data_IF_147190125254
#
_entry.id   IF_147190125254
#
_cell.length_a   1.000
_cell.length_b   1.000
_cell.length_c   1.000
_cell.angle_alpha   90.00
_cell.angle_beta   90.00
_cell.angle_gamma   90.00
#
_symmetry.space_group_name_H-M   'P 1'
#
loop_
_entity.id
_entity.type
_entity.pdbx_description
1 polymer ?
#
# COMPACT_ATOMS: atom_id res chain seq x y z
N UNK A 1 21.78 -6.18 -2.30
CA UNK A 1 19.90 -5.71 -2.58
C UNK A 1 19.86 -6.22 -0.91
N UNK A 2 20.29 -6.14 0.68
CA UNK A 2 19.88 -6.07 1.56
C UNK A 2 18.53 -6.06 1.59
N UNK A 3 17.78 -7.37 1.14
CA UNK A 3 15.86 -7.56 1.53
C UNK A 3 16.28 -8.54 2.89
N UNK A 4 16.84 -8.92 3.50
CA UNK A 4 17.40 -10.01 4.43
C UNK A 4 15.94 -9.65 5.99
N UNK A 5 16.34 -8.38 5.92
CA UNK A 5 15.61 -7.67 7.49
C UNK A 5 13.73 -8.09 7.03
N UNK A 6 13.54 -8.18 5.26
CA UNK A 6 11.83 -8.49 5.61
C UNK A 6 11.47 -9.58 5.61
N UNK A 7 12.41 -10.83 5.12
CA UNK A 7 12.33 -11.97 5.06
C UNK A 7 12.41 -12.29 6.72
N UNK A 8 12.15 -11.72 7.88
CA UNK A 8 11.86 -12.28 8.93
C UNK A 8 10.45 -11.86 9.81
N UNK A 9 9.43 -11.32 8.72
CA UNK A 9 8.22 -10.04 9.18
C UNK A 9 6.96 -10.89 8.09
N UNK A 10 6.19 -10.39 8.60
CA UNK A 10 4.72 -11.00 7.62
C UNK A 10 4.25 -8.68 7.90
N UNK A 11 4.57 -9.11 6.36
CA UNK A 11 3.74 -7.74 6.31
C UNK A 11 2.88 -6.94 6.16
N UNK A 12 2.48 -5.89 6.73
CA UNK A 12 0.92 -5.54 7.27
C UNK A 12 0.98 -4.17 5.99
N UNK A 13 0.06 -4.47 5.19
CA UNK A 13 0.01 -2.51 4.43
C UNK A 13 -1.17 -2.46 4.81
N UNK A 14 -1.22 -1.40 4.70
CA UNK A 14 -2.75 -0.43 4.86
C UNK A 14 -3.01 0.68 4.18
N UNK A 15 -3.90 0.67 3.13
CA UNK A 15 -4.01 1.86 2.11
C UNK A 15 -5.36 2.17 2.10
N UNK A 16 -5.61 3.60 2.11
CA UNK A 16 -6.37 4.64 2.43
C UNK A 16 -6.42 6.26 1.82
N UNK A 17 -7.10 6.70 2.31
CA UNK A 17 -7.49 8.18 2.00
C UNK A 17 -6.32 9.05 2.87
N UNK A 18 -6.01 10.12 2.03
CA UNK A 18 -4.37 11.03 2.59
C UNK A 18 -5.65 12.18 3.46
N UNK A 19 -4.68 13.00 3.92
CA UNK A 19 -4.93 13.96 5.22
C UNK A 19 -6.32 14.30 4.68
N UNK A 20 -6.86 14.61 3.38
CA UNK A 20 -8.57 14.88 3.27
C UNK A 20 -9.10 14.18 3.72
N UNK A 21 -8.92 12.65 4.70
CA UNK A 21 -9.71 11.71 5.19
C UNK A 21 -11.13 12.72 6.53
N UNK A 22 -11.83 12.92 6.54
CA UNK A 22 -12.84 13.44 7.59
C UNK A 22 -12.99 13.16 8.37
N UNK A 23 -12.63 11.81 8.40
CA UNK A 23 -12.96 10.77 9.57
C UNK A 23 -12.01 10.97 10.99
N UNK A 24 -11.90 11.07 12.34
CA UNK A 24 -11.30 9.88 13.40
C UNK A 24 -10.03 9.14 13.34
N UNK A 25 -8.92 9.36 12.74
CA UNK A 25 -8.32 8.17 13.03
C UNK A 25 -7.93 7.39 13.85
N UNK A 26 -8.46 7.46 14.63
CA UNK A 26 -8.31 6.51 16.40
C UNK A 26 -9.39 5.78 16.08
N UNK A 27 -11.09 5.91 15.59
CA UNK A 27 -11.99 5.36 15.08
C UNK A 27 -11.38 4.02 14.46
N UNK A 28 -10.90 4.68 12.79
CA UNK A 28 -10.69 4.34 11.99
C UNK A 28 -9.58 3.00 12.16
N UNK A 29 -8.84 3.39 12.92
CA UNK A 29 -7.33 2.46 13.48
C UNK A 29 -8.28 1.23 14.33
N UNK A 30 -8.70 1.58 15.51
CA UNK A 30 -9.68 0.65 15.73
C UNK A 30 -10.61 -0.42 15.15
N UNK A 31 -10.91 0.24 14.16
CA UNK A 31 -11.72 -0.88 13.25
C UNK A 31 -10.98 -1.64 12.43
N UNK A 32 -9.70 -1.08 12.03
CA UNK A 32 -8.77 -1.89 11.51
C UNK A 32 -8.56 -2.87 12.13
N UNK A 33 -7.96 -2.85 13.35
CA UNK A 33 -7.42 -3.65 13.94
C UNK A 33 -8.36 -4.59 14.38
N UNK A 34 -9.96 -4.48 15.06
CA UNK A 34 -10.99 -5.10 14.96
C UNK A 34 -10.66 -6.14 14.04
N UNK A 35 -10.64 -5.88 12.57
CA UNK A 35 -10.57 -6.55 11.20
C UNK A 35 -9.63 -7.62 11.33
N UNK A 36 -8.48 -7.17 11.35
CA UNK A 36 -7.26 -7.71 11.51
C UNK A 36 -7.22 -8.67 12.55
N UNK A 37 -7.96 -8.70 13.75
CA UNK A 37 -7.76 -9.37 14.74
C UNK A 37 -8.70 -10.76 14.05
N UNK A 38 -9.53 -9.99 14.15
CA UNK A 38 -10.40 -11.44 13.74
C UNK A 38 -10.14 -12.06 12.05
N UNK A 39 -9.41 -11.44 11.11
CA UNK A 39 -8.24 -12.35 9.86
C UNK A 39 -7.96 -13.45 10.69
N UNK A 40 -6.49 -12.73 11.33
CA UNK A 40 -5.75 -13.56 11.74
C UNK A 40 -5.70 -14.56 13.10
N UNK A 41 -7.33 -14.76 13.54
CA UNK A 41 -7.73 -15.97 14.48
C UNK A 41 -8.15 -16.94 13.45
N UNK A 42 -8.62 -16.80 12.12
CA UNK A 42 -8.57 -17.21 10.97
C UNK A 42 -7.22 -17.97 10.07
N UNK A 43 -6.60 -16.69 10.37
CA UNK A 43 -5.29 -17.22 9.24
C UNK A 43 -3.97 -16.51 10.02
N UNK A 44 -3.27 -16.83 10.92
CA UNK A 44 -2.67 -16.22 11.89
C UNK A 44 -1.44 -16.23 11.34
N UNK A 45 -0.25 -14.81 11.39
CA UNK A 45 0.43 -14.61 10.67
C UNK A 45 1.85 -15.64 11.46
N UNK A 46 2.59 -16.00 10.78
CA UNK A 46 3.74 -16.86 11.27
C UNK A 46 5.17 -16.02 11.71
N UNK A 47 5.10 -14.79 11.10
CA UNK A 47 6.20 -14.40 11.48
C UNK A 47 5.86 -13.01 12.20
N UNK A 48 6.61 -12.15 12.96
CA UNK A 48 6.25 -11.04 13.51
C UNK A 48 5.57 -10.22 12.51
N UNK A 49 4.58 -9.38 12.95
CA UNK A 49 3.74 -8.30 12.08
C UNK A 49 5.01 -7.21 11.43
N UNK A 50 5.55 -6.73 10.40
CA UNK A 50 5.70 -5.38 9.98
C UNK A 50 4.79 -4.47 9.12
N UNK A 51 4.71 -3.10 9.90
CA UNK A 51 3.93 -2.28 9.11
C UNK A 51 4.44 -1.79 7.89
N UNK A 52 3.65 -1.66 6.73
CA UNK A 52 4.43 -1.36 5.68
C UNK A 52 3.75 0.22 5.07
N UNK A 53 4.27 1.05 4.88
CA UNK A 53 3.96 2.15 4.71
C UNK A 53 4.52 2.38 3.37
N UNK A 54 3.74 3.62 2.74
CA UNK A 54 4.28 3.39 1.10
C UNK A 54 4.40 5.20 1.09
N UNK A 55 5.68 5.74 1.98
CA UNK A 55 6.00 6.85 1.90
C UNK A 55 4.77 8.31 1.98
N UNK A 56 3.61 7.85 2.73
CA UNK A 56 2.53 9.09 2.82
C UNK A 56 3.71 10.04 3.94
N UNK A 57 2.82 11.28 3.75
CA UNK A 57 3.61 12.15 4.77
C UNK A 57 2.77 12.48 5.67
N UNK A 58 3.59 13.17 6.99
CA UNK A 58 3.11 13.01 8.15
C UNK A 58 1.85 14.13 8.10
N UNK A 59 0.75 13.79 8.26
CA UNK A 59 -0.69 14.63 8.82
C UNK A 59 -1.41 13.89 10.23
N UNK A 60 -1.49 14.77 10.64
CA UNK A 60 -2.87 14.56 11.98
C UNK A 60 -4.14 13.59 11.80
N UNK A 61 -4.50 13.42 10.06
CA UNK A 61 -5.71 13.14 9.51
C UNK A 61 -5.17 12.01 8.60
N UNK A 62 -6.08 11.03 7.95
CA UNK A 62 -6.43 10.09 6.82
C UNK A 62 -4.88 9.05 7.24
N UNK A 63 -4.29 8.68 6.37
CA UNK A 63 -3.54 7.27 6.83
C UNK A 63 -2.52 7.40 7.22
N UNK A 64 -1.82 8.08 7.53
CA UNK A 64 -0.10 8.60 8.07
C UNK A 64 -0.62 8.72 9.58
N UNK A 65 -1.85 8.95 10.17
CA UNK A 65 -2.12 9.10 11.28
C UNK A 65 -2.85 7.74 11.83
N UNK A 66 -3.45 6.74 10.79
CA UNK A 66 -4.69 5.68 11.39
C UNK A 66 -3.02 5.25 10.85
N UNK A 67 -1.99 4.59 10.40
CA UNK A 67 -0.87 3.07 10.49
C UNK A 67 -0.14 3.75 11.27
N UNK A 68 0.12 5.07 12.02
CA UNK A 68 0.70 5.43 13.43
C UNK A 68 -0.05 4.84 14.71
N UNK A 69 -1.40 4.82 15.08
CA UNK A 69 -1.93 4.28 15.80
C UNK A 69 -2.35 2.63 15.92
N UNK A 70 -2.53 2.47 14.51
CA UNK A 70 -2.29 0.96 14.29
C UNK A 70 -1.06 0.31 14.84
N UNK A 71 0.27 1.03 14.38
CA UNK A 71 1.41 0.87 15.14
C UNK A 71 1.74 0.75 16.46
N UNK A 72 1.05 1.09 17.31
CA UNK A 72 1.31 1.52 18.45
C UNK A 72 -0.13 0.59 19.57
N UNK A 73 -1.16 0.92 18.90
CA UNK A 73 -1.81 0.00 19.64
C UNK A 73 -1.45 -1.45 19.54
N UNK A 74 -0.81 -2.01 18.44
CA UNK A 74 -0.52 -3.53 18.07
C UNK A 74 0.98 -3.50 18.62
N UNK A 75 1.81 -2.64 19.03
CA UNK A 75 2.72 -2.49 19.24
C UNK A 75 4.01 -3.02 18.74
N UNK A 76 4.01 -2.73 17.34
CA UNK A 76 4.76 -3.34 16.24
C UNK A 76 5.74 -2.46 15.13
N UNK A 77 6.82 -2.70 14.95
CA UNK A 77 7.40 -1.70 14.01
C UNK A 77 6.85 -1.08 12.82
N UNK A 78 7.76 -0.36 12.35
CA UNK A 78 7.24 0.39 10.61
C UNK A 78 8.19 0.02 10.11
N UNK A 79 8.36 -0.23 8.95
CA UNK A 79 9.05 0.04 7.50
C UNK A 79 8.35 0.97 6.39
N UNK A 80 9.50 1.67 5.54
CA UNK A 80 8.69 2.09 4.24
C UNK A 80 9.05 2.01 3.03
N UNK A 81 8.37 2.27 1.94
CA UNK A 81 8.47 1.55 0.98
C UNK A 81 8.79 3.25 0.35
N UNK A 82 9.69 3.49 -0.13
CA UNK A 82 9.46 4.79 -1.38
C UNK A 82 9.63 5.08 -2.83
N UNK A 83 9.42 5.72 -3.14
CA UNK A 83 9.72 6.46 -4.95
C UNK A 83 11.18 6.91 -4.64
N UNK A 84 12.24 6.42 -5.04
CA UNK A 84 13.35 6.72 -5.43
C UNK A 84 13.31 8.62 -5.68
N UNK A 85 14.62 9.40 -6.05
CA UNK A 85 14.56 10.59 -6.16
C UNK A 85 14.57 11.56 -7.68
N UNK A 86 15.07 10.32 -8.37
CA UNK A 86 14.46 10.90 -9.75
C UNK A 86 13.09 10.97 -10.33
N UNK A 87 12.11 10.04 -9.31
CA UNK A 87 10.90 9.99 -9.63
C UNK A 87 9.97 11.13 -8.86
N UNK A 88 10.53 11.02 -7.64
CA UNK A 88 10.15 11.92 -6.49
C UNK A 88 10.90 12.50 -5.41
N UNK A 89 12.17 13.21 -5.46
CA UNK A 89 12.86 13.84 -4.67
C UNK A 89 12.07 14.11 -3.46
N UNK A 90 11.13 15.02 -3.20
CA UNK A 90 10.02 14.74 -1.76
C UNK A 90 9.54 13.98 -1.46
N UNK A 91 9.67 12.65 -2.14
CA UNK A 91 8.68 11.91 -1.00
C UNK A 91 9.15 11.28 0.11
N UNK A 92 10.37 10.90 0.16
CA UNK A 92 10.97 9.79 1.65
C UNK A 92 11.51 10.92 2.42
N UNK A 93 11.74 12.34 1.91
CA UNK A 93 12.17 13.47 3.00
C UNK A 93 10.55 14.22 3.84
N UNK A 94 9.53 14.02 3.28
CA UNK A 94 8.46 14.36 3.99
C UNK A 94 7.82 13.25 4.40
N UNK A 95 7.83 12.13 3.56
CA UNK A 95 6.90 10.88 4.38
C UNK A 95 7.16 10.88 5.83
N UNK A 96 6.30 10.02 6.54
CA UNK A 96 6.31 9.52 8.53
C UNK A 96 7.12 8.86 8.49
N UNK A 97 8.52 9.03 9.31
CA UNK A 97 9.70 8.33 9.61
C UNK A 97 9.12 7.75 10.83
N UNK A 98 7.69 8.32 11.69
CA UNK A 98 7.95 7.55 13.23
C UNK A 98 7.72 5.63 12.90
N UNK A 99 8.67 5.53 14.09
CA UNK A 99 8.62 3.90 14.21
C UNK A 99 9.63 3.36 12.77
N UNK A 100 9.95 4.15 11.87
CA UNK A 100 10.65 3.26 10.91
C UNK A 100 11.55 2.78 11.13
N UNK A 101 11.70 1.55 11.12
CA UNK A 101 13.25 1.11 11.85
C UNK A 101 13.99 0.10 10.08
N UNK A 102 13.13 0.30 9.32
CA UNK A 102 13.67 -0.11 7.69
C UNK A 102 12.88 0.61 6.51
N UNK A 103 13.93 1.08 5.37
CA UNK A 103 13.32 1.68 4.19
C UNK A 103 13.66 1.39 2.77
N UNK A 104 13.00 0.89 1.70
CA UNK A 104 13.33 0.44 0.68
C UNK A 104 12.81 1.35 -0.13
N UNK A 105 13.75 1.75 -1.20
CA UNK A 105 13.64 2.19 -2.65
C UNK A 105 12.79 1.71 -3.30
N UNK A 106 12.09 2.30 -4.09
CA UNK A 106 11.01 1.12 -5.29
C UNK A 106 11.64 0.50 -6.35
N UNK A 107 13.03 1.23 -6.68
CA UNK A 107 14.15 0.53 -7.08
C UNK A 107 14.31 -0.96 -6.71
N UNK A 108 14.39 -0.82 -5.88
CA UNK A 108 14.92 -2.09 -5.17
C UNK A 108 13.65 -3.33 -5.02
N UNK A 109 12.72 -2.89 -5.47
CA UNK A 109 11.62 -3.91 -5.14
C UNK A 109 11.44 -4.35 -6.65
N UNK A 110 11.50 -3.27 -7.02
CA UNK A 110 11.36 -3.29 -9.27
C UNK A 110 12.15 -4.00 -9.71
N UNK A 111 13.61 -4.26 -9.33
CA UNK A 111 15.04 -4.97 -9.43
C UNK A 111 14.51 -6.33 -8.83
N UNK A 112 13.93 -6.62 -7.81
CA UNK A 112 13.70 -7.81 -7.35
C UNK A 112 12.32 -8.47 -8.04
N UNK A 113 11.46 -7.63 -8.22
CA UNK A 113 10.23 -8.25 -9.48
C UNK A 113 10.98 -9.13 -10.17
N UNK A 114 11.55 -8.27 -11.31
CA UNK A 114 12.11 -7.87 -12.50
C UNK A 114 13.11 -9.56 -12.60
N UNK A 115 13.78 -9.58 -11.49
CA UNK A 115 14.91 -10.64 -11.09
C UNK A 115 14.27 -12.18 -11.16
N UNK A 116 12.98 -12.00 -10.82
CA UNK A 116 12.06 -13.05 -10.47
C UNK A 116 11.46 -13.71 -11.53
N UNK A 117 11.00 -12.44 -12.73
CA UNK A 117 9.88 -12.80 -13.75
C UNK A 117 10.15 -11.16 -14.06
N UNK A 118 11.01 -11.77 -15.53
CA UNK A 118 11.21 -10.47 -16.37
C UNK A 118 9.97 -10.17 -17.47
N UNK A 119 8.86 -10.52 -16.56
CA UNK A 119 7.44 -9.88 -17.51
C UNK A 119 6.38 -9.02 -16.59
N UNK A 120 7.13 -9.27 -15.56
CA UNK A 120 6.28 -8.87 -14.12
C UNK A 120 6.10 -7.39 -14.22
N UNK A 121 7.27 -6.49 -14.64
CA UNK A 121 7.06 -5.22 -14.30
C UNK A 121 6.58 -4.35 -15.83
N UNK A 122 6.44 -4.91 -16.79
CA UNK A 122 6.07 -4.95 -17.99
C UNK A 122 4.41 -4.87 -17.82
N UNK A 123 3.91 -6.06 -17.32
CA UNK A 123 2.60 -6.63 -17.11
C UNK A 123 2.05 -5.05 -16.03
N UNK A 124 2.50 -4.88 -14.86
CA UNK A 124 2.18 -4.17 -14.48
C UNK A 124 2.16 -2.80 -14.71
N UNK A 125 3.29 -2.23 -15.42
CA UNK A 125 3.02 -0.92 -16.25
C UNK A 125 1.97 -0.87 -17.34
N UNK A 126 1.76 -1.82 -18.27
CA UNK A 126 0.24 -1.71 -19.25
C UNK A 126 -0.78 -1.81 -18.03
N UNK A 127 -1.36 -2.79 -16.74
CA UNK A 127 -2.32 -2.92 -16.33
C UNK A 127 -2.79 -1.45 -15.42
N UNK A 128 -1.71 -0.68 -14.95
CA UNK A 128 -1.67 0.39 -14.22
C UNK A 128 -1.81 1.26 -15.41
N UNK A 129 -1.22 1.60 -16.59
CA UNK A 129 -1.69 2.47 -17.43
C UNK A 129 -3.35 2.13 -18.08
N UNK A 130 -3.14 1.35 -18.20
CA UNK A 130 -4.70 0.83 -18.84
C UNK A 130 -5.89 1.25 -17.94
N UNK A 131 -6.02 1.10 -16.92
CA UNK A 131 -6.38 1.89 -15.57
C UNK A 131 -6.87 3.22 -15.51
N UNK A 132 -5.38 4.34 -15.43
CA UNK A 132 -5.44 4.85 -15.29
C UNK A 132 -6.04 5.65 -16.62
N UNK A 133 -6.37 5.25 -17.82
CA UNK A 133 -7.11 5.20 -19.19
C UNK A 133 -8.04 5.54 -18.87
N UNK A 134 -9.00 4.36 -18.40
CA UNK A 134 -10.18 4.22 -18.15
C UNK A 134 -10.88 4.95 -16.86
N UNK A 135 -9.70 5.29 -15.95
CA UNK A 135 -10.56 6.20 -14.67
C UNK A 135 -10.48 7.52 -15.61
N UNK A 136 -9.39 8.35 -16.47
CA UNK A 136 -9.55 9.03 -17.29
C UNK A 136 -10.88 9.52 -18.08
N UNK A 137 -11.43 8.26 -18.66
CA UNK A 137 -12.28 8.01 -19.44
C UNK A 137 -13.76 8.51 -18.73
N UNK A 138 -13.98 8.08 -17.67
CA UNK A 138 -14.62 8.01 -17.04
C UNK A 138 -15.15 9.71 -16.40
N UNK A 139 -13.93 10.12 -15.75
CA UNK A 139 -14.10 11.85 -15.43
C UNK A 139 -14.32 12.17 -16.68
N UNK A 140 -13.72 11.81 -17.78
CA UNK A 140 -14.06 13.14 -19.39
C UNK A 140 -15.65 12.88 -19.37
N UNK A 141 -16.20 11.73 -19.34
CA UNK A 141 -17.60 12.01 -18.90
C UNK A 141 -18.10 12.85 -18.24
N UNK A 142 -17.74 12.41 -16.97
CA UNK A 142 -18.60 13.34 -15.99
C UNK A 142 -18.36 14.94 -15.80
N UNK A 143 -17.54 15.65 -17.25
CA UNK A 143 -16.92 16.82 -17.44
C UNK A 143 -15.71 17.18 -16.38
N UNK A 144 -14.95 16.16 -15.86
CA UNK A 144 -13.96 16.33 -15.00
C UNK A 144 -12.66 16.05 -15.63
N UNK A 145 -11.62 17.14 -14.86
CA UNK A 145 -10.57 17.11 -15.34
C UNK A 145 -9.45 15.67 -15.32
N UNK A 146 -8.69 15.66 -15.72
CA UNK A 146 -8.28 14.63 -16.10
C UNK A 146 -7.26 13.98 -14.28
N UNK A 147 -6.66 12.79 -14.08
CA UNK A 147 -6.44 12.67 -12.93
C UNK A 147 -4.82 13.20 -13.53
N UNK A 148 -4.10 13.53 -11.82
CA UNK A 148 -2.98 14.77 -11.80
C UNK A 148 -1.75 12.96 -12.33
N UNK A 149 -0.39 13.30 -13.14
CA UNK A 149 0.52 12.80 -13.04
C UNK A 149 0.68 11.44 -12.24
N UNK A 150 0.97 12.28 -10.88
CA UNK A 150 1.42 11.22 -9.72
C UNK A 150 0.65 10.06 -9.74
N UNK A 151 -0.78 10.05 -10.36
CA UNK A 151 -1.68 9.23 -9.73
C UNK A 151 -0.85 7.57 -10.45
N UNK A 152 0.45 7.65 -11.44
CA UNK A 152 0.58 6.54 -11.60
C UNK A 152 1.96 6.12 -11.47
N UNK A 153 2.82 7.02 -10.63
CA UNK A 153 4.19 6.92 -10.00
C UNK A 153 3.19 6.00 -8.52
N UNK A 154 2.51 6.87 -7.66
CA UNK A 154 1.27 5.80 -6.49
C UNK A 154 1.09 4.70 -6.83
N UNK A 155 0.55 4.44 -7.84
CA UNK A 155 -0.49 3.48 -8.19
C UNK A 155 1.00 2.31 -8.44
N UNK A 156 1.71 2.83 -9.29
CA UNK A 156 2.81 1.91 -9.31
C UNK A 156 3.53 1.52 -7.61
N UNK A 157 4.13 2.65 -7.00
CA UNK A 157 4.36 2.18 -5.70
C UNK A 157 3.82 1.27 -5.12
N UNK A 158 2.23 0.95 -4.87
CA UNK A 158 1.36 0.69 -4.18
C UNK A 158 1.31 -1.11 -4.95
N UNK A 159 1.02 -1.38 -5.98
CA UNK A 159 1.39 -2.46 -6.43
C UNK A 159 2.68 -3.28 -6.41
N UNK A 160 3.94 -2.56 -6.31
CA UNK A 160 4.90 -3.03 -6.78
C UNK A 160 5.20 -3.25 -4.92
N UNK A 161 4.83 -2.71 -4.36
CA UNK A 161 5.16 -3.05 -2.96
C UNK A 161 4.74 -3.90 -2.50
N UNK A 162 3.14 -4.44 -2.77
CA UNK A 162 2.23 -5.44 -2.35
C UNK A 162 2.41 -6.37 -3.43
N UNK A 163 3.30 -6.93 -4.28
CA UNK A 163 3.64 -7.99 -4.93
C UNK A 163 4.69 -8.05 -4.53
N UNK A 164 6.30 -7.15 -4.53
CA UNK A 164 7.61 -7.27 -4.08
C UNK A 164 7.14 -7.91 -2.33
N UNK A 165 6.62 -7.49 -1.19
CA UNK A 165 6.43 -7.99 -0.11
C UNK A 165 6.02 -8.93 0.29
N UNK A 166 5.20 -9.93 -0.67
CA UNK A 166 4.45 -10.89 -0.71
C UNK A 166 5.31 -12.34 -1.55
N UNK A 167 6.32 -11.94 -2.69
CA UNK A 167 7.57 -11.94 -3.10
C UNK A 167 8.71 -12.56 -1.77
N UNK A 168 8.76 -11.51 -1.50
CA UNK A 168 9.89 -11.57 -0.46
C UNK A 168 9.95 -12.55 0.77
N UNK A 169 8.41 -11.81 1.62
CA UNK A 169 8.46 -12.77 2.78
C UNK A 169 7.13 -13.92 2.77
N UNK A 170 6.79 -14.45 1.56
CA UNK A 170 5.96 -15.67 0.94
C UNK A 170 4.74 -14.88 1.69
N UNK A 171 4.09 -14.26 2.35
CA UNK A 171 3.01 -14.11 2.54
C UNK A 171 2.89 -12.42 2.93
N UNK A 172 1.28 -11.64 2.79
CA UNK A 172 1.82 -10.44 3.04
C UNK A 172 0.07 -10.51 3.56
N UNK A 173 -0.25 -9.46 4.33
CA UNK A 173 -2.03 -8.44 4.60
C UNK A 173 -1.74 -7.30 4.39
N UNK A 174 -3.21 -6.98 3.83
CA UNK A 174 -3.61 -6.17 2.84
C UNK A 174 -4.70 -5.19 3.77
N UNK A 175 -4.62 -4.45 4.45
CA UNK A 175 -6.80 -3.64 5.25
C UNK A 175 -6.28 -2.39 4.20
N UNK A 176 -7.94 -1.69 4.21
CA UNK A 176 -8.60 -0.85 3.51
C UNK A 176 -8.86 -0.10 4.64
N UNK A 177 -8.51 1.32 4.72
CA UNK A 177 -9.08 2.52 5.59
C UNK A 177 -11.09 2.77 5.00
N UNK A 178 -11.38 2.20 4.10
CA UNK A 178 -13.11 2.01 4.07
C UNK A 178 -13.22 1.35 3.50
N UNK A 179 -14.84 0.72 3.39
CA UNK A 179 -15.28 -0.27 2.46
C UNK A 179 -15.76 -0.09 1.35
N UNK A 180 -15.92 1.64 1.05
CA UNK A 180 -16.24 2.23 -0.21
C UNK A 180 -15.33 2.77 -0.99
N UNK A 181 -14.52 2.17 -1.68
CA UNK A 181 -13.36 2.79 -2.12
C UNK A 181 -13.28 3.81 -3.40
N UNK A 182 -12.91 4.81 -3.33
CA UNK A 182 -13.46 5.87 -4.84
C UNK A 182 -12.93 5.73 -5.80
N UNK A 183 -13.19 5.32 -6.79
CA UNK A 183 -12.87 4.78 -8.48
C UNK A 183 -11.74 5.75 -8.56
N UNK A 184 -11.85 6.91 -8.83
CA UNK A 184 -11.04 7.61 -8.70
C UNK A 184 -9.51 7.89 -7.37
N UNK A 185 -9.67 6.94 -6.99
CA UNK A 185 -8.95 7.20 -5.74
C UNK A 185 -7.27 6.37 -5.76
N UNK A 186 -6.13 6.88 -5.67
CA UNK A 186 -4.66 5.73 -5.63
C UNK A 186 -4.91 4.44 -5.39
N UNK A 187 -5.75 4.21 -3.84
CA UNK A 187 -6.26 2.80 -3.42
C UNK A 187 -6.88 1.80 -4.47
N UNK A 188 -7.90 2.79 -5.32
CA UNK A 188 -8.41 1.75 -6.26
C UNK A 188 -8.31 1.05 -7.87
N UNK A 189 -6.59 1.61 -7.22
CA UNK A 189 -5.80 0.27 -8.18
C UNK A 189 -5.17 -1.13 -7.45
N UNK A 190 -5.84 -1.13 -6.45
CA UNK A 190 -4.94 -2.34 -5.61
C UNK A 190 -6.03 -3.47 -6.03
N UNK A 191 -6.69 -2.98 -7.20
CA UNK A 191 -7.25 -4.56 -7.81
C UNK A 191 -6.42 -4.77 -9.45
N UNK A 192 -5.19 -4.32 -9.84
CA UNK A 192 -3.85 -4.64 -10.60
C UNK A 192 -3.42 -5.65 -9.73
N UNK A 193 -3.67 -5.89 -8.84
CA UNK A 193 -2.50 -6.95 -8.30
C UNK A 193 -3.16 -7.70 -7.91
N UNK A 194 -5.04 -8.06 -8.18
CA UNK A 194 -5.88 -8.82 -7.62
C UNK A 194 -5.98 -9.62 -9.01
N UNK A 195 -5.83 -8.72 -10.44
CA UNK A 195 -6.84 -9.61 -11.20
C UNK A 195 -5.38 -10.23 -12.33
N UNK A 196 -3.95 -9.71 -12.15
CA UNK A 196 -2.46 -10.14 -12.28
C UNK A 196 -2.65 -11.59 -11.20
N UNK A 197 -3.16 -11.87 -10.10
CA UNK A 197 -2.99 -13.37 -9.56
C UNK A 197 -2.21 -13.40 -8.39
N UNK A 198 -1.89 -12.06 -8.48
CA UNK A 198 -0.51 -11.83 -7.17
C UNK A 198 -1.26 -11.70 -5.83
N UNK A 199 -1.96 -10.85 -6.06
CA UNK A 199 -2.70 -10.90 -4.22
C UNK A 199 -4.01 -11.38 -4.66
N UNK A 200 -3.81 -11.93 -3.57
CA UNK A 200 -5.38 -13.23 -3.54
C UNK A 200 -6.34 -12.30 -2.41
N UNK A 201 -7.37 -12.84 -2.62
CA UNK A 201 -8.66 -12.35 -1.77
C UNK A 201 -8.34 -12.42 -0.26
N UNK A 202 -7.76 -13.45 -0.04
CA UNK A 202 -7.17 -14.25 1.55
C UNK A 202 -6.04 -12.97 2.15
N UNK A 203 -5.08 -12.36 0.62
CA UNK A 203 -4.40 -11.14 1.62
C UNK A 203 -5.01 -10.05 1.89
N UNK A 204 -6.29 -10.04 1.53
CA UNK A 204 -7.47 -8.71 2.32
C UNK A 204 -8.35 -9.08 3.36
N UNK A 205 -7.90 -7.59 4.39
CA UNK A 205 -8.66 -8.10 5.15
C UNK A 205 -9.88 -7.08 4.92
N UNK A 206 -11.09 -7.32 5.06
CA UNK A 206 -12.40 -6.59 4.95
C UNK A 206 -12.48 -5.33 5.68
N UNK A 207 -12.74 -4.00 5.60
CA UNK A 207 -13.29 -3.18 6.15
C UNK A 207 -14.99 -3.11 7.08
N UNK A 208 -14.93 -3.72 7.90
CA UNK A 208 -16.17 -4.17 9.08
C UNK A 208 -17.56 -2.94 8.58
N UNK A 209 -18.36 -2.92 7.83
CA UNK A 209 -19.82 -1.89 8.31
C UNK A 209 -19.76 -1.14 9.18
#
# INVERSE_FOLDING_TARGET
MNTDFLLSYHPLIIEGMGDYDPRDPSRVALQIIKGLKEHWVARPPQMPILLVTQGDPYAEKGISAITRKVADELNIPRAMIFLDADIADYHEPNADHYKVVHKVPYSQLTSILNATDNGIMVELTRRVSERLEKKNTARKALKMPNLAEYFYDFAMLQEVAKIGLKQICGALTVAHTSHDISPFSVTSFYEVGMDMGRIEATDMVPFAK
#
